data_IF_678868869601
#
_entry.id   IF_678868869601
#
_cell.length_a   1.000
_cell.length_b   1.000
_cell.length_c   1.000
_cell.angle_alpha   90.00
_cell.angle_beta   90.00
_cell.angle_gamma   90.00
#
_symmetry.space_group_name_H-M   'P 1'
#
loop_
_entity.id
_entity.type
_entity.pdbx_description
1 polymer ?
#
# COMPACT_ATOMS: atom_id res chain seq x y z
N UNK A 1 4.36 5.76 5.11
CA UNK A 1 5.83 5.05 4.28
C UNK A 1 5.19 4.53 3.21
N UNK A 2 6.11 4.63 2.45
CA UNK A 2 5.73 3.55 1.44
C UNK A 2 5.65 2.44 1.33
N UNK A 3 4.73 1.22 1.10
CA UNK A 3 4.84 -0.30 1.11
C UNK A 3 5.44 -0.78 0.00
N UNK A 4 6.59 -0.19 -0.36
CA UNK A 4 7.67 -0.46 -1.02
C UNK A 4 8.69 -1.15 -0.09
N UNK A 5 9.03 -0.17 1.18
CA UNK A 5 9.32 -0.82 2.05
C UNK A 5 9.18 -2.78 2.49
N UNK A 6 8.25 -3.00 1.67
CA UNK A 6 7.97 -4.22 2.42
C UNK A 6 8.73 -5.69 1.65
N UNK A 7 9.15 -4.87 0.08
CA UNK A 7 9.06 -5.50 -1.37
C UNK A 7 10.64 -5.18 -0.60
N UNK A 8 11.46 -4.03 -0.46
CA UNK A 8 13.02 -4.36 -0.55
C UNK A 8 13.05 -4.74 0.85
N UNK A 9 12.65 -5.43 1.85
CA UNK A 9 12.60 -5.29 3.52
C UNK A 9 13.61 -4.38 4.26
N UNK A 10 13.01 -3.13 4.38
CA UNK A 10 13.45 -2.15 4.98
C UNK A 10 11.94 -1.58 6.10
N UNK A 11 11.17 -2.16 5.81
CA UNK A 11 9.72 -2.12 6.58
C UNK A 11 10.51 -2.13 8.07
N UNK A 12 10.93 -3.28 8.57
CA UNK A 12 11.03 -3.40 9.67
C UNK A 12 12.22 -2.25 10.43
N UNK A 13 13.04 -2.16 10.10
CA UNK A 13 14.05 -0.74 10.37
C UNK A 13 13.43 0.53 10.87
N UNK A 14 12.60 0.84 9.49
CA UNK A 14 12.13 2.08 9.65
C UNK A 14 10.81 1.88 11.06
N UNK A 15 10.36 0.93 11.23
CA UNK A 15 8.64 0.74 12.25
C UNK A 15 9.84 0.57 13.40
N UNK A 16 10.71 0.01 13.80
CA UNK A 16 11.64 0.49 14.65
C UNK A 16 11.77 1.63 15.34
N UNK A 17 12.48 2.46 14.45
CA UNK A 17 12.59 4.08 14.73
C UNK A 17 11.45 4.88 14.56
N UNK A 18 10.13 3.92 14.80
CA UNK A 18 8.99 4.96 14.43
C UNK A 18 7.68 4.51 15.80
N UNK A 19 8.61 3.89 16.16
CA UNK A 19 7.40 3.12 17.78
C UNK A 19 6.37 3.93 18.82
N UNK A 20 6.69 5.64 18.58
CA UNK A 20 6.34 6.18 19.20
C UNK A 20 5.73 7.83 18.75
N UNK A 21 5.39 7.02 17.10
CA UNK A 21 4.50 7.87 16.14
C UNK A 21 3.78 7.63 16.66
N UNK A 22 2.28 8.19 17.10
CA UNK A 22 1.00 8.59 16.87
C UNK A 22 -0.07 7.71 16.45
N UNK A 23 0.60 8.09 14.72
CA UNK A 23 0.06 7.34 13.49
C UNK A 23 1.03 6.92 12.76
N UNK A 24 1.05 5.66 11.89
CA UNK A 24 2.23 5.08 11.39
C UNK A 24 0.98 4.68 10.06
N UNK A 25 1.43 5.21 8.42
CA UNK A 25 0.33 5.19 7.57
C UNK A 25 1.33 4.12 6.51
N UNK A 26 1.03 3.10 6.36
CA UNK A 26 1.48 2.37 5.13
C UNK A 26 0.69 2.89 3.56
N UNK A 27 1.50 3.37 2.50
CA UNK A 27 0.92 3.53 1.64
C UNK A 27 1.03 3.62 0.28
N UNK A 28 0.07 3.14 -0.88
CA UNK A 28 0.87 3.01 -2.40
C UNK A 28 0.11 1.65 -2.36
N UNK A 29 0.16 1.61 -4.07
CA UNK A 29 -0.48 0.50 -4.74
C UNK A 29 0.04 -1.25 -4.31
N UNK A 30 1.31 -0.66 -3.91
CA UNK A 30 2.32 -2.41 -3.26
C UNK A 30 1.60 -2.75 -1.79
N UNK A 31 0.30 -1.24 -1.21
CA UNK A 31 -0.37 -2.25 0.45
C UNK A 31 -1.04 -3.31 0.46
N UNK A 32 -0.79 -4.27 1.17
CA UNK A 32 -1.78 -5.13 1.28
C UNK A 32 -2.54 -4.63 2.39
N UNK A 33 -3.79 -5.27 1.42
CA UNK A 33 -5.65 -4.66 2.33
C UNK A 33 -5.96 -5.53 3.24
N UNK A 34 -5.13 -5.99 4.25
CA UNK A 34 -5.51 -7.08 5.11
C UNK A 34 -5.35 -6.49 6.66
N UNK A 35 -5.76 -6.03 7.44
CA UNK A 35 -5.03 -5.10 8.50
C UNK A 35 -4.94 -6.16 9.34
N UNK A 36 -5.80 -6.96 9.50
CA UNK A 36 -5.27 -7.96 10.27
C UNK A 36 -3.71 -8.89 10.48
N UNK A 37 -2.94 -8.60 9.65
CA UNK A 37 -1.68 -9.11 9.11
C UNK A 37 -0.88 -7.92 9.82
N UNK A 38 -0.84 -6.62 10.33
CA UNK A 38 -0.62 -5.78 10.77
C UNK A 38 -0.83 -5.64 12.05
N UNK A 39 -1.56 -6.21 12.84
CA UNK A 39 -2.27 -6.08 14.21
C UNK A 39 -1.05 -6.34 14.97
N UNK A 40 0.32 -6.62 15.00
CA UNK A 40 1.01 -6.59 15.99
C UNK A 40 2.36 -5.92 15.43
N UNK A 41 2.18 -4.64 14.99
CA UNK A 41 2.98 -3.72 14.07
C UNK A 41 2.33 -2.28 14.44
N UNK A 42 3.24 -1.44 14.90
CA UNK A 42 3.07 0.25 14.86
C UNK A 42 2.32 0.62 14.26
N UNK A 43 1.48 0.08 13.01
CA UNK A 43 0.81 0.53 11.76
C UNK A 43 -0.92 0.75 12.00
N UNK A 44 -0.98 2.29 11.79
CA UNK A 44 -2.57 2.18 12.08
C UNK A 44 -2.87 2.46 10.82
N UNK A 45 -2.77 2.66 9.60
CA UNK A 45 -3.39 2.82 8.66
C UNK A 45 -3.06 2.32 7.37
N UNK A 46 -3.68 1.63 6.34
CA UNK A 46 -3.47 0.86 5.11
C UNK A 46 -4.15 1.78 3.73
N UNK A 47 -3.38 2.94 3.26
CA UNK A 47 -3.60 3.48 2.51
C UNK A 47 -3.17 2.94 0.75
N UNK A 48 -3.84 1.99 0.30
CA UNK A 48 -3.67 1.13 -1.04
C UNK A 48 -4.75 1.72 -1.96
N UNK A 49 -4.70 0.62 -3.13
CA UNK A 49 -5.90 1.11 -3.74
C UNK A 49 -6.26 -0.93 -4.46
N UNK A 50 -7.56 -0.43 -4.40
CA UNK A 50 -8.29 -1.61 -4.88
C UNK A 50 -8.79 -1.50 -6.45
N UNK A 51 -8.54 -2.39 -7.19
CA UNK A 51 -8.43 -2.87 -8.79
C UNK A 51 -10.48 -2.82 -8.82
N UNK A 52 -10.76 -2.11 -9.55
CA UNK A 52 -12.00 -1.91 -10.46
C UNK A 52 -12.56 -2.76 -11.96
N UNK A 53 -11.44 -2.83 -12.79
CA UNK A 53 -11.18 -3.06 -14.23
C UNK A 53 -10.02 -4.13 -14.27
N UNK A 54 -10.26 -5.35 -13.70
CA UNK A 54 -8.60 -5.87 -13.57
C UNK A 54 -8.31 -5.97 -15.35
N UNK A 55 -8.87 -6.18 -16.19
CA UNK A 55 -8.68 -6.10 -17.81
C UNK A 55 -7.40 -4.86 -18.12
N UNK A 56 -8.24 -3.84 -17.82
CA UNK A 56 -7.70 -2.59 -17.92
C UNK A 56 -6.25 -2.16 -17.16
N UNK A 57 -5.92 -2.96 -15.80
CA UNK A 57 -5.47 -2.67 -15.28
C UNK A 57 -4.05 -2.83 -16.22
N UNK A 58 -4.52 -5.14 -15.77
CA UNK A 58 -3.56 -5.83 -16.94
C UNK A 58 -2.53 -5.30 -17.83
N UNK A 59 -3.88 -4.73 -18.90
CA UNK A 59 -3.10 -4.15 -20.10
C UNK A 59 -2.57 -2.94 -19.96
N UNK A 60 -2.89 -2.49 -19.04
CA UNK A 60 -1.70 -0.78 -18.70
C UNK A 60 -0.82 -1.12 -18.18
N UNK A 61 -0.33 -2.30 -17.15
CA UNK A 61 0.76 -2.66 -17.11
C UNK A 61 1.86 -3.42 -18.04
N UNK A 62 1.00 -3.89 -18.62
CA UNK A 62 1.92 -4.56 -20.00
C UNK A 62 2.23 -3.26 -20.99
N UNK A 63 1.81 -2.85 -20.88
CA UNK A 63 1.77 -0.99 -21.76
C UNK A 63 3.07 -0.48 -20.72
N UNK A 64 3.47 -0.71 -19.82
CA UNK A 64 4.46 0.14 -18.73
C UNK A 64 3.64 1.38 -18.35
N UNK A 65 2.31 1.78 -18.61
CA UNK A 65 1.86 3.01 -17.78
C UNK A 65 2.25 3.49 -16.62
N UNK A 66 2.70 4.45 -16.22
CA UNK A 66 3.06 4.74 -14.61
C UNK A 66 1.55 4.75 -13.77
N UNK A 67 1.38 4.80 -12.87
CA UNK A 67 0.21 4.68 -11.58
C UNK A 67 -0.86 5.95 -12.05
N UNK A 68 -0.21 7.12 -12.70
CA UNK A 68 -1.38 7.88 -13.45
C UNK A 68 -2.13 7.59 -14.36
N UNK A 69 -1.45 7.04 -15.18
CA UNK A 69 -2.31 6.33 -16.44
C UNK A 69 -3.15 4.76 -15.72
N UNK A 70 -3.07 4.54 -14.42
CA UNK A 70 -3.80 3.23 -13.93
C UNK A 70 -5.05 3.75 -13.41
N UNK A 71 -5.30 4.88 -13.03
CA UNK A 71 -5.94 5.64 -11.68
C UNK A 71 -7.53 5.03 -12.11
N UNK A 72 -8.03 5.17 -13.49
CA UNK A 72 -9.35 5.62 -13.76
C UNK A 72 -9.99 3.46 -13.52
N UNK A 73 -9.14 2.61 -13.92
CA UNK A 73 -9.47 1.20 -13.03
C UNK A 73 -9.11 0.87 -11.46
N UNK A 74 -8.60 1.90 -11.59
CA UNK A 74 -8.46 1.73 -9.53
C UNK A 74 -9.32 2.89 -8.55
N UNK A 75 -9.48 1.78 -7.31
CA UNK A 75 -10.23 2.74 -6.50
C UNK A 75 -8.89 3.15 -5.34
N UNK A 76 -8.78 4.14 -4.32
CA UNK A 76 -8.37 4.47 -3.31
C UNK A 76 -9.14 3.90 -2.08
N UNK A 77 -8.09 3.04 -1.25
CA UNK A 77 -8.91 2.77 -0.17
C UNK A 77 -8.06 3.04 0.91
N UNK A 78 -8.79 3.46 2.22
CA UNK A 78 -8.09 3.69 3.43
C UNK A 78 -8.43 2.71 4.76
N UNK A 79 -7.61 1.43 5.25
CA UNK A 79 -8.60 0.85 6.38
C UNK A 79 -7.66 1.09 7.54
N UNK A 80 -8.03 1.10 8.37
CA UNK A 80 -7.39 0.76 9.87
C UNK A 80 -7.60 0.07 10.38
N UNK A 81 -5.99 -0.41 11.33
CA UNK A 81 -5.29 -1.58 11.46
C UNK A 81 -5.96 -1.88 12.83
#
# INVERSE_FOLDING_TARGET
MTSVTILNRTLEDILEQVRRAREVVLLGPSTPLAPEVFGDLPVSLLSGVRVKDPERILAGVAEAKGFRGLKSALEKVNLRV
#
